data_IF_574888200924
#
_entry.id   IF_574888200924
#
_cell.length_a   1.000
_cell.length_b   1.000
_cell.length_c   1.000
_cell.angle_alpha   90.00
_cell.angle_beta   90.00
_cell.angle_gamma   90.00
#
_symmetry.space_group_name_H-M   'P 1'
#
loop_
_entity.id
_entity.type
_entity.pdbx_description
1 polymer ?
#
# COMPACT_ATOMS: atom_id res chain seq x y z
N UNK A 1 25.41 7.03 -9.33
CA UNK A 1 24.40 6.45 -8.57
C UNK A 1 23.90 7.18 -7.75
N UNK A 2 24.58 8.42 -7.02
CA UNK A 2 24.02 8.99 -5.86
C UNK A 2 22.95 9.98 -6.58
N UNK A 3 23.08 10.93 -7.73
CA UNK A 3 22.22 12.07 -7.35
C UNK A 3 20.66 12.01 -7.12
N UNK A 4 19.78 10.75 -7.66
CA UNK A 4 18.95 10.23 -7.89
C UNK A 4 18.34 10.20 -6.28
N UNK A 5 18.90 9.97 -5.01
CA UNK A 5 18.14 9.33 -3.96
C UNK A 5 18.39 11.07 -3.20
N UNK A 6 18.80 11.83 -3.10
CA UNK A 6 18.49 13.06 -2.83
C UNK A 6 17.63 13.51 -3.28
N UNK A 7 17.42 13.70 -4.52
CA UNK A 7 16.13 14.35 -5.38
C UNK A 7 14.77 13.67 -4.75
N UNK A 8 14.95 12.17 -4.33
CA UNK A 8 13.70 11.16 -4.12
C UNK A 8 13.29 11.64 -2.11
N UNK A 9 14.47 12.05 -1.20
CA UNK A 9 14.88 12.28 -0.01
C UNK A 9 13.90 14.31 -0.03
N UNK A 10 14.18 14.60 -0.96
CA UNK A 10 13.73 16.22 -0.73
C UNK A 10 11.90 16.32 -1.55
N UNK A 11 11.70 15.12 -2.45
CA UNK A 11 9.99 15.01 -2.81
C UNK A 11 8.98 14.76 -1.72
N UNK A 12 9.42 14.04 -0.73
CA UNK A 12 9.04 13.02 0.02
C UNK A 12 8.30 14.20 1.14
N UNK A 13 6.84 14.24 1.29
CA UNK A 13 5.85 15.05 2.19
C UNK A 13 6.36 14.75 3.47
N UNK A 14 7.22 15.70 4.39
CA UNK A 14 7.37 15.36 5.84
C UNK A 14 6.13 15.84 6.76
N UNK A 15 6.29 15.18 7.78
CA UNK A 15 4.64 15.14 8.63
C UNK A 15 5.63 16.98 9.45
N UNK A 16 4.38 17.29 9.57
CA UNK A 16 4.70 18.59 10.60
C UNK A 16 5.60 19.91 9.60
N UNK A 17 5.67 19.87 8.38
CA UNK A 17 5.79 20.71 7.47
C UNK A 17 5.07 22.12 7.45
N UNK A 18 5.06 22.84 7.98
CA UNK A 18 4.59 24.11 7.80
C UNK A 18 4.22 24.72 6.63
N UNK A 19 4.79 24.66 5.57
CA UNK A 19 4.64 24.92 4.02
C UNK A 19 4.40 23.61 3.00
N UNK A 20 3.70 22.79 3.50
CA UNK A 20 3.27 21.27 3.13
C UNK A 20 1.81 21.92 2.06
N UNK A 21 1.13 22.79 3.11
CA UNK A 21 -0.03 23.27 2.28
C UNK A 21 0.08 24.10 0.59
N UNK A 22 1.22 24.58 0.74
CA UNK A 22 1.28 25.76 -0.53
C UNK A 22 2.06 24.58 -1.47
N UNK A 23 2.73 23.56 -1.06
CA UNK A 23 2.80 22.78 -2.54
C UNK A 23 1.65 21.41 -2.57
N UNK A 24 0.53 21.98 -3.58
CA UNK A 24 -0.09 21.60 -4.28
C UNK A 24 -0.29 20.00 -4.70
N UNK A 25 0.46 18.90 -4.07
CA UNK A 25 0.84 17.92 -5.17
C UNK A 25 -0.59 17.69 -5.78
N UNK A 26 -0.45 17.18 -6.89
CA UNK A 26 -2.00 16.37 -7.52
C UNK A 26 -2.23 15.46 -7.32
N UNK A 27 -3.12 14.56 -6.50
CA UNK A 27 -3.71 14.18 -6.01
C UNK A 27 -2.80 12.30 -6.60
N UNK A 28 -2.28 11.91 -5.84
CA UNK A 28 -1.39 10.92 -6.43
C UNK A 28 -3.21 10.16 -6.80
N UNK A 29 -3.45 9.73 -8.41
CA UNK A 29 -4.24 8.54 -8.76
C UNK A 29 -3.45 8.02 -8.97
N UNK A 30 -3.68 6.72 -8.55
CA UNK A 30 -2.59 5.28 -8.98
C UNK A 30 -2.92 5.24 -10.52
N UNK A 31 -2.08 5.34 -11.04
CA UNK A 31 -1.53 5.48 -12.59
C UNK A 31 -1.59 3.80 -12.55
N UNK A 32 -2.83 3.28 -12.79
CA UNK A 32 -2.58 1.78 -12.95
C UNK A 32 -2.10 1.58 -14.52
N UNK A 33 -1.34 0.63 -14.58
CA UNK A 33 -0.99 0.29 -15.63
C UNK A 33 -1.90 0.01 -17.17
N UNK A 34 -1.93 0.37 -18.47
CA UNK A 34 -2.46 0.37 -19.82
C UNK A 34 -2.71 -1.22 -19.90
N UNK A 35 -3.21 -1.83 -19.59
CA UNK A 35 -3.14 -2.79 -20.33
C UNK A 35 -3.69 -3.86 -21.72
N UNK A 36 -4.71 -2.75 -22.03
CA UNK A 36 -5.13 -2.72 -23.74
C UNK A 36 -4.50 -2.07 -24.58
N UNK A 37 -2.91 -1.57 -24.32
CA UNK A 37 -2.10 -0.83 -25.22
C UNK A 37 -1.07 -1.64 -26.16
N UNK A 38 -0.95 -2.82 -25.70
CA UNK A 38 -0.60 -3.67 -26.81
C UNK A 38 -1.51 -3.50 -28.29
N UNK A 39 0.13 -3.34 -29.20
CA UNK A 39 -1.27 -3.67 -30.40
C UNK A 39 -1.39 -4.95 -31.24
N UNK A 40 -0.74 -6.06 -30.44
CA UNK A 40 -1.25 -7.01 -30.61
C UNK A 40 -3.10 -7.56 -30.60
N UNK A 41 -3.11 -6.78 -29.26
CA UNK A 41 -4.47 -6.93 -28.53
C UNK A 41 -5.44 -6.30 -29.33
N UNK A 42 -4.57 -4.79 -29.71
CA UNK A 42 -5.77 -4.44 -30.76
C UNK A 42 -6.05 -4.79 -31.87
N UNK A 43 -5.12 -5.57 -32.39
CA UNK A 43 -5.44 -6.58 -33.42
C UNK A 43 -6.36 -7.63 -33.86
N UNK A 44 -6.61 -8.76 -32.34
CA UNK A 44 -6.88 -9.50 -31.73
C UNK A 44 -8.68 -9.15 -31.95
N UNK A 45 -8.84 -7.71 -31.08
CA UNK A 45 -10.49 -7.44 -31.06
C UNK A 45 -10.85 -7.98 -29.61
N UNK A 46 -10.01 -8.10 -28.78
CA UNK A 46 -10.49 -8.10 -27.28
C UNK A 46 -9.76 -6.68 -26.76
N UNK A 47 -10.71 -6.44 -25.96
CA UNK A 47 -10.65 -5.18 -25.82
C UNK A 47 -10.89 -5.33 -24.06
N UNK A 48 -9.84 -5.06 -23.38
CA UNK A 48 -9.80 -5.12 -22.03
C UNK A 48 -10.07 -4.33 -21.32
N UNK A 49 -11.26 -3.58 -20.53
CA UNK A 49 -11.92 -2.62 -19.65
C UNK A 49 -11.33 -2.28 -18.68
N UNK A 50 -10.76 -0.65 -18.72
CA UNK A 50 -10.05 -0.40 -17.90
C UNK A 50 -10.14 0.54 -16.59
N UNK A 51 -11.97 0.84 -17.28
CA UNK A 51 -12.23 1.47 -16.17
C UNK A 51 -12.73 1.12 -14.81
N UNK A 52 -12.50 1.69 -14.01
CA UNK A 52 -12.93 1.75 -12.46
C UNK A 52 -13.85 1.16 -11.95
N UNK A 53 -15.16 0.12 -11.74
CA UNK A 53 -15.90 0.22 -11.69
C UNK A 53 -16.46 0.90 -10.13
N UNK A 54 -17.42 1.22 -10.31
CA UNK A 54 -18.36 1.91 -9.33
C UNK A 54 -18.06 1.51 -7.53
N UNK A 55 -18.31 -0.34 -7.35
CA UNK A 55 -17.86 -0.50 -6.40
C UNK A 55 -16.60 -1.07 -6.02
N UNK A 56 -15.80 -0.41 -6.93
CA UNK A 56 -14.74 -0.45 -6.50
C UNK A 56 -13.53 -0.30 -5.38
N UNK A 57 -12.82 -0.58 -4.48
CA UNK A 57 -11.60 -0.20 -3.23
C UNK A 57 -11.81 0.89 -3.97
N UNK A 58 -10.84 1.51 -5.10
CA UNK A 58 -10.23 2.87 -4.99
C UNK A 58 -11.36 3.86 -4.92
N UNK A 59 -12.12 3.95 -6.14
CA UNK A 59 -13.77 4.78 -5.25
C UNK A 59 -14.31 4.65 -4.40
N UNK A 60 -14.59 4.00 -3.73
CA UNK A 60 -14.89 3.95 -2.27
C UNK A 60 -14.32 4.86 -1.07
N UNK A 61 -12.51 4.67 -1.90
CA UNK A 61 -11.90 4.82 -0.82
C UNK A 61 -11.60 4.46 0.54
N UNK A 62 -12.10 3.09 0.09
CA UNK A 62 -11.95 2.30 1.53
C UNK A 62 -10.54 1.53 1.77
N UNK A 63 -9.31 1.44 2.61
CA UNK A 63 -7.87 0.87 2.96
C UNK A 63 -8.40 -0.33 2.68
N UNK A 64 -7.16 -1.20 2.19
CA UNK A 64 -7.40 -2.83 1.94
C UNK A 64 -6.57 -3.33 3.21
N UNK A 65 -6.84 -4.54 3.30
CA UNK A 65 -5.96 -5.09 4.61
C UNK A 65 -5.17 -5.43 4.06
N UNK A 66 -4.38 -5.22 5.40
CA UNK A 66 -2.75 -6.00 4.98
C UNK A 66 -2.25 -7.05 4.75
N UNK A 67 -1.42 -7.33 4.01
CA UNK A 67 -1.10 -8.71 3.66
C UNK A 67 0.47 -8.92 4.02
N UNK A 68 1.11 -10.04 4.28
CA UNK A 68 2.58 -10.48 4.33
C UNK A 68 3.15 -9.79 3.02
N UNK A 69 2.92 -9.51 2.08
CA UNK A 69 3.32 -9.15 0.52
C UNK A 69 3.35 -7.51 0.32
N UNK A 70 2.47 -7.13 1.32
CA UNK A 70 2.13 -5.71 0.86
C UNK A 70 1.67 -5.52 -0.77
N UNK A 71 1.09 -6.41 -1.06
CA UNK A 71 0.44 -6.41 -2.71
C UNK A 71 -1.11 -5.45 -2.48
N UNK A 72 -1.23 -4.44 -3.06
CA UNK A 72 -2.77 -4.11 -3.28
C UNK A 72 -3.60 -4.71 -4.03
N UNK A 73 -4.79 -4.86 -3.69
CA UNK A 73 -5.62 -5.46 -4.50
C UNK A 73 -6.32 -4.79 -5.70
N UNK A 74 -6.53 -5.25 -6.87
CA UNK A 74 -7.22 -4.96 -7.69
C UNK A 74 -8.22 -3.92 -8.13
N UNK A 75 -8.20 -2.83 -9.27
CA UNK A 75 -9.11 -1.96 -9.38
C UNK A 75 -10.37 -2.33 -9.37
N UNK A 76 -10.81 -3.91 -9.39
CA UNK A 76 -11.72 -4.73 -9.79
C UNK A 76 -12.46 -5.51 -8.25
N UNK A 77 -11.36 -5.05 -7.06
CA UNK A 77 -11.97 -5.60 -6.01
C UNK A 77 -12.67 -4.79 -5.07
N UNK A 78 -14.01 -5.23 -4.22
CA UNK A 78 -15.20 -4.41 -4.15
C UNK A 78 -14.77 -3.98 -2.68
N UNK A 79 -13.95 -4.28 -2.13
CA UNK A 79 -12.99 -3.68 -0.79
C UNK A 79 -13.80 -4.80 0.34
N UNK A 80 -14.64 -5.61 0.18
CA UNK A 80 -15.02 -6.72 1.42
C UNK A 80 -13.96 -7.20 1.70
N UNK A 81 -13.36 -7.50 2.47
CA UNK A 81 -12.56 -8.62 3.35
C UNK A 81 -13.42 -9.78 3.20
N UNK A 82 -12.74 -11.18 2.61
CA UNK A 82 -13.46 -12.47 2.70
C UNK A 82 -12.50 -13.60 3.10
N UNK A 83 -11.68 -13.16 4.43
CA UNK A 83 -10.51 -13.54 4.13
C UNK A 83 -10.98 -14.77 5.08
N UNK A 84 -10.13 -16.07 5.30
CA UNK A 84 -10.52 -16.57 6.73
C UNK A 84 -9.33 -15.69 8.17
N UNK A 85 -9.12 -14.73 8.23
CA UNK A 85 -8.61 -13.94 9.25
C UNK A 85 -7.09 -14.56 9.50
N UNK A 86 -6.77 -15.22 9.00
CA UNK A 86 -5.04 -15.91 8.67
C UNK A 86 -4.05 -14.68 9.14
N UNK A 87 -3.88 -13.90 8.09
CA UNK A 87 -2.93 -12.77 8.10
C UNK A 87 -3.06 -11.77 9.50
N UNK A 88 -4.69 -11.27 9.67
CA UNK A 88 -4.80 -11.00 11.02
C UNK A 88 -4.07 -11.47 12.21
N UNK A 89 -3.98 -13.02 12.45
CA UNK A 89 -4.00 -13.94 13.37
C UNK A 89 -2.31 -13.54 13.25
N UNK A 90 -1.78 -13.99 12.06
CA UNK A 90 -0.25 -13.85 11.92
C UNK A 90 0.22 -12.48 12.71
N UNK A 91 -0.18 -11.61 11.81
CA UNK A 91 0.16 -10.37 12.75
C UNK A 91 0.04 -9.99 13.84
N UNK A 92 -1.26 -10.35 15.04
CA UNK A 92 -1.11 -10.59 15.87
C UNK A 92 -0.03 -11.42 16.90
N UNK A 93 0.03 -12.57 15.99
CA UNK A 93 1.46 -13.21 16.73
C UNK A 93 2.42 -12.86 16.65
N UNK A 94 2.70 -12.14 15.71
CA UNK A 94 4.29 -11.59 15.54
C UNK A 94 4.16 -10.04 16.50
N UNK A 95 3.53 -9.75 16.95
CA UNK A 95 3.42 -8.25 17.88
C UNK A 95 3.99 -9.00 18.78
N UNK A 96 2.87 -9.76 19.36
CA UNK A 96 2.91 -10.82 20.90
C UNK A 96 4.32 -10.93 20.84
N UNK A 97 4.92 -12.21 20.05
CA UNK A 97 6.20 -12.53 20.08
C UNK A 97 7.08 -11.42 20.43
N UNK A 98 7.39 -10.12 19.45
CA UNK A 98 8.04 -8.63 19.88
C UNK A 98 8.00 -8.11 21.10
N UNK A 99 6.86 -8.39 21.50
CA UNK A 99 6.64 -7.73 22.61
C UNK A 99 7.26 -8.14 23.52
N UNK A 100 6.93 -9.66 23.82
CA UNK A 100 7.87 -10.24 25.01
C UNK A 100 8.70 -10.63 24.73
N UNK A 101 9.61 -10.39 23.66
CA UNK A 101 11.10 -10.56 23.48
C UNK A 101 11.44 -9.04 24.61
N UNK A 102 10.63 -7.44 23.67
CA UNK A 102 11.24 -6.45 24.45
C UNK A 102 10.99 -6.50 25.86
N UNK A 103 9.49 -6.80 26.19
CA UNK A 103 10.34 -6.83 27.84
C UNK A 103 11.08 -7.91 28.47
N UNK A 104 11.22 -9.54 27.95
CA UNK A 104 12.26 -10.33 28.67
C UNK A 104 13.56 -9.12 28.58
N UNK A 105 14.00 -8.69 27.44
CA UNK A 105 15.23 -8.01 27.52
C UNK A 105 15.05 -7.07 29.17
N UNK A 106 14.20 -6.28 28.85
CA UNK A 106 14.24 -4.92 29.93
C UNK A 106 14.42 -5.38 31.31
N UNK A 107 13.35 -7.20 31.53
CA UNK A 107 13.77 -7.69 32.50
C UNK A 107 14.81 -7.54 33.35
N UNK A 108 15.65 -8.76 32.32
CA UNK A 108 17.37 -9.12 32.15
C UNK A 108 18.34 -8.03 32.74
N UNK A 109 17.80 -6.93 31.68
CA UNK A 109 18.59 -5.85 32.16
C UNK A 109 18.43 -5.01 33.68
N UNK A 110 17.59 -4.98 34.10
CA UNK A 110 16.85 -4.41 35.16
C UNK A 110 17.82 -4.31 36.80
N UNK A 111 18.70 -5.44 36.79
CA UNK A 111 19.54 -5.85 38.16
C UNK A 111 20.84 -5.94 37.84
N UNK A 112 20.83 -5.28 36.57
CA UNK A 112 22.56 -5.01 36.01
C UNK A 112 22.83 -3.58 36.20
#
# INVERSE_FOLDING_TARGET
MIRNSDKMLKQRLRWGDPMAHLVKNKHYEPILPDLGDNEKMKESGFVIPQDIPSHSWLKRGLDAAPNRYGIKPGRHWDGVDRSTGYEQQMFKRTNEKQATEREAYLWSVSDM
#
